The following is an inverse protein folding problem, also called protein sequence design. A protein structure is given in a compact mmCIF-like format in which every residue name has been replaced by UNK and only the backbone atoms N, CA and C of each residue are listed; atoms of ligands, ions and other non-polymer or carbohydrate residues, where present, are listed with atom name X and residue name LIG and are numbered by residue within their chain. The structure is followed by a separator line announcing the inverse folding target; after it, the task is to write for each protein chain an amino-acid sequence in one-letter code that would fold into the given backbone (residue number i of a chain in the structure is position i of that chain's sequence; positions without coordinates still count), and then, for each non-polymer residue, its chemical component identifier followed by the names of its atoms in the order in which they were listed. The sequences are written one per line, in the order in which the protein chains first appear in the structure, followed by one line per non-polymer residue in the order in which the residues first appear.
data_IF_751366974318
#
_entry.id   IF_751366974318
#
_cell.length_a   1.000
_cell.length_b   1.000
_cell.length_c   1.000
_cell.angle_alpha   90.00
_cell.angle_beta   90.00
_cell.angle_gamma   90.00
#
_symmetry.space_group_name_H-M   'P 1'
#
loop_
_entity.id
_entity.type
_entity.pdbx_description
1 polymer ?
#
# COMPACT_ATOMS: atom_id res chain seq x y z
N UNK A 1 2.45 -1.30 7.97
CA UNK A 1 1.75 -2.52 7.11
C UNK A 1 0.78 -2.54 5.88
N UNK A 2 0.82 -2.86 4.85
CA UNK A 2 -0.26 -3.20 3.58
C UNK A 2 -0.37 -4.65 3.32
N UNK A 3 -1.66 -5.09 3.12
CA UNK A 3 -2.05 -6.39 2.47
C UNK A 3 -2.41 -5.82 1.46
N UNK A 4 -1.68 -6.52 0.04
CA UNK A 4 -2.19 -6.88 -0.97
C UNK A 4 -2.15 -7.99 -1.84
N UNK A 5 -3.09 -7.83 -2.06
CA UNK A 5 -3.85 -9.33 -2.91
C UNK A 5 -4.40 -9.04 -4.36
N UNK A 6 -4.18 -9.64 -4.95
CA UNK A 6 -4.08 -9.93 -6.81
C UNK A 6 -5.55 -10.86 -6.88
N UNK A 7 -6.19 -10.40 -7.89
CA UNK A 7 -7.58 -11.30 -7.85
C UNK A 7 -6.98 -11.41 -9.67
N UNK A 8 -6.32 -12.65 -9.95
CA UNK A 8 -6.98 -12.73 -11.68
C UNK A 8 -7.51 -12.94 -12.41
N UNK A 9 -8.78 -13.39 -12.04
CA UNK A 9 -9.75 -13.74 -12.50
C UNK A 9 -10.48 -12.61 -12.97
N UNK A 10 -10.38 -11.43 -11.71
CA UNK A 10 -10.91 -9.69 -12.46
C UNK A 10 -10.29 -9.03 -13.03
N UNK A 11 -9.06 -9.89 -12.55
CA UNK A 11 -8.09 -8.23 -13.26
C UNK A 11 -7.78 -7.42 -12.29
N UNK A 12 -7.58 -7.40 -11.15
CA UNK A 12 -7.56 -6.65 -9.63
C UNK A 12 -6.76 -6.85 -8.85
N UNK A 13 -6.29 -5.93 -8.71
CA UNK A 13 -5.31 -5.87 -6.93
C UNK A 13 -5.89 -4.91 -6.03
N UNK A 14 -6.18 -5.80 -5.08
CA UNK A 14 -6.74 -4.78 -3.71
C UNK A 14 -5.69 -4.47 -3.27
N UNK A 15 -5.48 -3.18 -2.16
CA UNK A 15 -4.99 -2.53 -1.37
C UNK A 15 -5.40 -2.51 -0.05
N UNK A 16 -4.69 -3.10 1.13
CA UNK A 16 -5.33 -2.07 2.32
C UNK A 16 -3.73 -1.90 2.92
N UNK A 17 -4.22 -0.30 3.25
CA UNK A 17 -3.44 0.72 4.21
C UNK A 17 -3.39 0.90 5.29
N UNK A 18 -2.67 0.06 5.99
CA UNK A 18 -2.70 0.73 7.39
C UNK A 18 -1.92 1.47 7.77
N UNK A 19 -1.94 1.86 9.45
CA UNK A 19 -0.98 2.87 9.81
C UNK A 19 0.60 2.45 9.36
N UNK A 20 1.42 3.90 9.27
CA UNK A 20 2.43 3.80 8.93
C UNK A 20 3.72 4.70 9.41
N UNK A 21 4.92 4.07 9.91
CA UNK A 21 5.70 5.28 10.42
C UNK A 21 6.36 6.15 9.48
N UNK A 22 7.09 7.33 9.81
CA UNK A 22 7.28 8.15 9.24
C UNK A 22 8.85 7.65 8.48
N UNK A 23 9.24 7.06 9.17
CA UNK A 23 10.72 6.12 8.68
C UNK A 23 10.34 4.49 7.65
N UNK A 24 8.98 4.19 7.33
CA UNK A 24 8.72 3.19 6.83
C UNK A 24 8.19 3.51 5.53
N UNK A 25 8.41 4.51 5.11
CA UNK A 25 7.31 5.13 3.77
C UNK A 25 8.41 4.62 2.83
N UNK A 26 9.76 4.36 2.47
CA UNK A 26 10.42 4.03 1.81
C UNK A 26 10.32 2.47 1.12
N UNK A 27 9.93 1.93 2.22
CA UNK A 27 9.88 0.73 2.52
C UNK A 27 8.48 0.56 1.59
N UNK A 28 7.71 0.85 2.33
CA UNK A 28 6.45 0.71 1.86
C UNK A 28 6.09 0.80 -0.07
N UNK A 29 6.58 1.74 -0.29
CA UNK A 29 6.92 2.16 -1.77
C UNK A 29 7.59 0.98 -2.33
N UNK A 30 8.39 0.51 -1.84
CA UNK A 30 9.32 -0.20 -2.99
C UNK A 30 8.30 -1.79 -3.10
N UNK A 31 7.55 -2.06 -1.47
CA UNK A 31 6.72 -3.34 -1.67
C UNK A 31 5.67 -2.57 -2.64
N UNK A 32 5.25 -2.35 -2.77
CA UNK A 32 4.78 -1.61 -3.61
C UNK A 32 4.39 -1.89 -5.36
N UNK A 33 5.88 -1.19 -5.76
CA UNK A 33 6.28 -1.34 -6.73
C UNK A 33 6.71 -2.62 -7.12
N UNK A 34 7.67 -3.48 -6.77
CA UNK A 34 7.69 -4.95 -6.89
C UNK A 34 6.37 -5.52 -7.21
N UNK A 35 5.13 -5.40 -6.14
CA UNK A 35 4.51 -6.47 -6.50
C UNK A 35 3.33 -5.77 -7.75
N UNK A 36 3.84 -4.43 -7.75
CA UNK A 36 3.14 -4.40 -9.80
C UNK A 36 3.76 -4.19 -10.53
N UNK A 37 5.51 -4.76 -10.26
CA UNK A 37 5.91 -5.28 -11.73
C UNK A 37 5.59 -6.72 -11.46
N UNK A 38 4.82 -7.52 -10.77
CA UNK A 38 4.47 -8.58 -11.33
C UNK A 38 3.47 -8.95 -11.66
N UNK A 39 2.56 -7.96 -12.08
CA UNK A 39 1.31 -7.78 -12.49
C UNK A 39 1.65 -7.37 -14.04
N UNK A 40 0.91 -8.31 -15.19
CA UNK A 40 0.61 -8.17 -16.29
C UNK A 40 0.14 -6.81 -16.59
N UNK A 41 -0.06 -6.08 -18.10
CA UNK A 41 -0.91 -5.11 -18.14
C UNK A 41 -2.48 -5.40 -18.30
N UNK A 42 -3.40 -4.21 -18.01
CA UNK A 42 -4.93 -4.63 -18.35
C UNK A 42 -5.42 -5.01 -16.39
N UNK A 43 -4.45 -4.89 -15.20
CA UNK A 43 -5.48 -4.90 -13.69
C UNK A 43 -5.41 -3.60 -13.86
N UNK A 44 -6.99 -3.54 -12.87
CA UNK A 44 -7.26 -2.57 -11.65
C UNK A 44 -6.80 -2.69 -10.68
N UNK A 45 -6.62 -0.86 -9.93
CA UNK A 45 -6.27 -1.13 -8.78
C UNK A 45 -7.36 -0.83 -8.13
N UNK A 46 -7.77 -0.84 -6.72
CA UNK A 46 -8.47 -0.77 -5.82
C UNK A 46 -7.77 -0.75 -4.11
N UNK A 47 -7.97 0.57 -3.91
CA UNK A 47 -6.89 0.76 -2.46
C UNK A 47 -8.11 1.22 -1.57
N UNK A 48 -8.13 0.42 -0.15
CA UNK A 48 -8.59 0.94 1.19
C UNK A 48 -7.63 1.82 1.59
N UNK A 49 -8.20 3.01 2.15
CA UNK A 49 -7.33 4.07 2.73
C UNK A 49 -8.60 3.76 4.19
N UNK A 50 -9.16 3.22 4.79
CA UNK A 50 -10.36 3.53 5.86
C UNK A 50 -9.26 3.31 6.83
N UNK A 51 -7.90 2.64 7.11
CA UNK A 51 -7.34 2.52 8.14
C UNK A 51 -6.03 2.94 8.25
N UNK A 52 -5.87 3.83 6.94
CA UNK A 52 -4.79 4.37 6.60
C UNK A 52 -4.28 5.44 7.81
N UNK A 53 -3.22 5.54 8.42
CA UNK A 53 -3.01 7.09 9.25
C UNK A 53 -1.10 6.74 9.59
N UNK A 54 -0.88 8.10 9.79
CA UNK A 54 0.78 8.30 9.22
C UNK A 54 1.03 8.52 11.15
N UNK A 55 2.12 7.34 11.52
CA UNK A 55 2.28 7.94 13.14
C UNK A 55 4.05 8.67 12.84
N UNK A 56 3.58 10.05 12.42
CA UNK A 56 4.91 10.71 12.72
C UNK A 56 5.09 10.88 14.70
N UNK A 57 6.20 9.98 14.90
CA UNK A 57 6.38 10.77 16.45
C UNK A 57 6.70 11.74 16.49
N UNK A 58 7.66 13.28 15.72
CA UNK A 58 7.92 14.42 15.51
C UNK A 58 6.64 15.34 15.48
N UNK A 59 5.56 14.69 14.97
CA UNK A 59 4.09 15.11 14.80
C UNK A 59 3.53 15.39 15.99
N UNK A 60 3.81 14.66 17.15
CA UNK A 60 3.03 14.78 18.82
C UNK A 60 3.46 16.10 19.32
N UNK A 61 4.96 16.50 18.85
CA UNK A 61 5.46 17.64 19.73
C UNK A 61 5.52 19.37 18.95
N UNK A 62 4.53 19.28 18.50
CA UNK A 62 4.57 20.49 17.62
C UNK A 62 3.00 20.73 17.93
#
# INVERSE_FOLDING_TARGET
MIDLRADQNKNRLYAILGPIDTGEGKHLFRQIKFRLNLITSGFSWVADFTSFTINDPDEILS
#
